data_IF_038899181887
#
_entry.id   IF_038899181887
#
_cell.length_a   1.000
_cell.length_b   1.000
_cell.length_c   1.000
_cell.angle_alpha   90.00
_cell.angle_beta   90.00
_cell.angle_gamma   90.00
#
_symmetry.space_group_name_H-M   'P 1'
#
loop_
_entity.id
_entity.type
_entity.pdbx_description
1 polymer ?
#
# COMPACT_ATOMS: atom_id res chain seq x y z
N UNK A 1 -7.87 1.70 -4.77
CA UNK A 1 -9.19 1.65 -4.32
C UNK A 1 -10.01 0.93 -3.71
N UNK A 2 -11.09 1.70 -2.97
CA UNK A 2 -12.61 0.90 -1.98
C UNK A 2 -13.18 0.61 -3.60
N UNK A 3 -14.26 -0.54 -3.00
CA UNK A 3 -14.99 -0.68 -4.23
C UNK A 3 -16.49 0.24 -4.31
N UNK A 4 -16.55 -0.19 -2.38
CA UNK A 4 -18.09 0.56 -2.04
C UNK A 4 -18.07 1.76 -2.49
N UNK A 5 -17.16 2.51 -2.16
CA UNK A 5 -17.92 3.92 -2.12
C UNK A 5 -16.57 4.63 -3.27
N UNK A 6 -16.06 4.32 -4.28
CA UNK A 6 -14.76 4.34 -4.61
C UNK A 6 -13.75 5.58 -4.27
N UNK A 7 -13.62 5.52 -3.12
CA UNK A 7 -12.50 6.11 -2.50
C UNK A 7 -11.28 5.57 -2.85
N UNK A 8 -10.25 6.20 -3.07
CA UNK A 8 -9.19 5.87 -2.94
C UNK A 8 -7.97 6.54 -3.33
N UNK A 9 -6.75 6.12 -3.00
CA UNK A 9 -5.54 6.52 -2.25
C UNK A 9 -4.04 6.23 -2.77
N UNK A 10 -3.49 7.38 -3.20
CA UNK A 10 -2.44 6.74 -3.93
C UNK A 10 -1.36 5.43 -2.57
N UNK A 11 -0.70 4.72 -3.54
CA UNK A 11 0.27 3.95 -3.10
C UNK A 11 1.63 4.11 -4.02
N UNK A 12 2.49 4.17 -2.78
CA UNK A 12 3.98 4.20 -3.55
C UNK A 12 4.55 2.59 -3.57
N UNK A 13 5.52 2.71 -4.88
CA UNK A 13 5.78 1.96 -5.07
C UNK A 13 6.70 1.09 -3.87
N UNK A 14 6.52 -0.27 -4.17
CA UNK A 14 7.76 -1.10 -2.75
C UNK A 14 7.95 -2.33 -3.37
N UNK A 15 9.65 -2.49 -2.96
CA UNK A 15 10.49 -3.74 -3.76
C UNK A 15 9.58 -5.21 -3.18
N UNK A 16 9.02 -5.13 -2.01
CA UNK A 16 9.03 -6.44 -2.02
C UNK A 16 7.05 -6.75 -1.64
N UNK A 17 6.42 -5.17 -1.78
CA UNK A 17 5.24 -6.36 -1.33
C UNK A 17 4.43 -5.23 -2.97
N UNK A 18 3.65 -6.17 -3.58
CA UNK A 18 2.59 -5.94 -4.17
C UNK A 18 1.74 -4.72 -4.05
N UNK A 19 0.88 -4.10 -5.07
CA UNK A 19 0.27 -3.16 -4.61
C UNK A 19 -1.33 -3.95 -4.20
N UNK A 20 -1.54 -5.22 -4.66
CA UNK A 20 -2.86 -6.07 -4.20
C UNK A 20 -2.59 -5.61 -2.97
N UNK A 21 -1.32 -6.14 -2.44
CA UNK A 21 -1.27 -6.34 -1.13
C UNK A 21 -0.99 -5.23 -0.05
N UNK A 22 -1.00 -4.42 -0.48
CA UNK A 22 -0.56 -2.99 0.18
C UNK A 22 -1.89 -2.26 -0.06
N UNK A 23 -2.73 -2.67 -0.80
CA UNK A 23 -4.19 -2.42 -0.20
C UNK A 23 -5.42 -3.59 0.38
N UNK A 24 -5.40 -4.46 0.08
CA UNK A 24 -5.23 -5.52 1.10
C UNK A 24 -4.84 -4.89 2.82
N UNK A 25 -3.89 -4.70 3.22
CA UNK A 25 -3.55 -4.20 4.30
C UNK A 25 -3.91 -2.99 4.88
N UNK A 26 -3.81 -2.00 4.10
CA UNK A 26 -4.43 -0.35 4.43
C UNK A 26 -6.24 -0.53 4.20
N UNK A 27 -6.62 -1.23 3.55
CA UNK A 27 -8.23 -1.50 3.70
C UNK A 27 -8.47 -3.21 3.72
N UNK A 28 -8.82 -3.68 4.65
CA UNK A 28 -8.74 -5.02 4.75
C UNK A 28 -10.58 -4.93 4.99
N UNK A 29 -11.08 -4.19 5.83
CA UNK A 29 -12.34 -4.26 5.55
C UNK A 29 -13.14 -4.33 4.50
N UNK A 30 -12.58 -4.18 3.50
CA UNK A 30 -13.86 -4.30 2.05
C UNK A 30 -12.73 -4.30 0.83
N UNK A 31 -13.61 -4.83 -0.11
CA UNK A 31 -12.80 -4.96 -0.91
C UNK A 31 -11.88 -3.82 -1.94
N UNK A 32 -11.04 -4.09 -2.43
CA UNK A 32 -10.28 -3.31 -3.18
C UNK A 32 -9.64 -3.18 -4.55
N UNK A 33 -9.40 -2.59 -5.36
CA UNK A 33 -9.34 -2.42 -6.99
C UNK A 33 -7.83 -1.58 -6.82
N UNK A 34 -6.62 -2.27 -7.78
CA UNK A 34 -5.83 -1.75 -8.12
C UNK A 34 -5.92 -0.94 -10.10
N UNK A 35 -5.71 0.55 -9.30
CA UNK A 35 -5.64 1.58 -10.68
C UNK A 35 -4.34 2.30 -11.05
N UNK A 36 -4.26 2.42 -11.89
CA UNK A 36 -2.97 2.65 -12.96
C UNK A 36 -2.84 4.01 -13.34
N UNK A 37 -2.24 4.84 -13.40
CA UNK A 37 -2.63 6.32 -14.00
C UNK A 37 -2.03 7.22 -13.47
N UNK A 38 -1.52 8.79 -14.31
CA UNK A 38 -0.80 9.66 -13.72
C UNK A 38 -2.06 10.53 -12.49
N UNK A 39 -3.48 10.54 -13.29
CA UNK A 39 -4.39 11.17 -12.37
C UNK A 39 -5.73 9.87 -12.24
N UNK A 40 -6.38 10.28 -11.62
CA UNK A 40 -7.49 9.03 -11.26
C UNK A 40 -8.36 9.35 -12.40
N UNK A 41 -8.94 10.42 -12.67
CA UNK A 41 -10.06 9.85 -13.95
C UNK A 41 -9.46 9.40 -15.26
N UNK A 42 -8.46 8.97 -15.08
CA UNK A 42 -7.92 8.57 -16.62
C UNK A 42 -7.11 6.94 -16.19
N UNK A 43 -7.41 6.93 -15.00
CA UNK A 43 -6.37 5.53 -14.31
C UNK A 43 -7.39 4.41 -14.52
N UNK A 44 -6.57 3.61 -15.64
CA UNK A 44 -7.13 2.13 -15.41
C UNK A 44 -7.01 0.90 -14.70
N UNK A 45 -8.11 0.01 -14.98
CA UNK A 45 -7.69 -0.90 -13.66
C UNK A 45 -7.11 -2.04 -14.47
N UNK A 46 -6.85 -3.44 -14.16
CA UNK A 46 -6.06 -4.65 -14.51
C UNK A 46 -7.26 -5.29 -15.25
N UNK A 47 -8.09 -4.98 -16.05
CA UNK A 47 -8.73 -5.35 -16.97
C UNK A 47 -9.39 -4.04 -17.74
N UNK A 48 -8.75 -3.34 -17.95
CA UNK A 48 -8.90 -2.41 -19.21
C UNK A 48 -10.00 -1.05 -18.76
N UNK A 49 -11.12 -1.23 -17.57
CA UNK A 49 -11.73 -0.55 -17.20
C UNK A 49 -11.19 0.79 -16.43
N UNK A 50 -11.78 1.90 -17.22
CA UNK A 50 -11.59 3.13 -16.39
C UNK A 50 -12.31 3.49 -15.25
N UNK A 51 -10.94 3.98 -14.31
CA UNK A 51 -11.71 4.84 -13.02
C UNK A 51 -13.45 5.10 -13.11
N UNK A 52 -13.33 6.54 -14.00
CA UNK A 52 -14.30 6.94 -14.10
C UNK A 52 -15.63 6.48 -14.81
N UNK A 53 -15.39 5.43 -15.16
CA UNK A 53 -16.36 4.68 -15.89
C UNK A 53 -17.50 3.69 -14.47
N UNK A 54 -16.69 3.84 -13.53
CA UNK A 54 -16.81 2.97 -12.21
C UNK A 54 -18.20 3.30 -11.66
N UNK A 55 -19.40 2.64 -11.79
CA UNK A 55 -20.56 2.98 -10.68
C UNK A 55 -20.64 3.91 -9.99
N UNK A 56 -19.24 3.74 -8.83
CA UNK A 56 -19.29 3.95 -7.86
C UNK A 56 -17.99 4.90 -7.70
N UNK A 57 -17.74 5.51 -8.83
CA UNK A 57 -16.77 6.32 -9.11
C UNK A 57 -17.10 7.84 -8.20
N UNK A 58 -16.06 8.49 -7.66
CA UNK A 58 -16.66 9.06 -6.91
C UNK A 58 -17.62 9.69 -5.71
N UNK A 59 -17.61 8.40 -5.60
CA UNK A 59 -20.10 8.20 -4.41
C UNK A 59 -19.42 8.83 -3.36
N UNK A 60 -18.23 9.09 -2.59
CA UNK A 60 -17.50 8.85 -1.62
C UNK A 60 -17.70 10.81 -1.24
N UNK A 61 -17.65 11.39 -2.62
CA UNK A 61 -18.03 12.54 -2.55
C UNK A 61 -19.18 13.26 -2.61
N UNK A 62 -20.17 12.60 -2.74
CA UNK A 62 -21.43 12.76 -2.73
C UNK A 62 -22.53 12.13 -1.63
N UNK A 63 -22.00 11.22 -0.95
CA UNK A 63 -22.45 10.40 -0.05
C UNK A 63 -22.01 9.70 1.12
N UNK A 64 -21.98 9.35 2.22
CA UNK A 64 -21.31 8.16 2.62
C UNK A 64 -22.24 7.14 2.89
N UNK A 65 -21.71 6.20 2.44
CA UNK A 65 -22.06 4.60 1.93
C UNK A 65 -21.74 3.86 3.56
N UNK A 66 -22.66 3.24 3.80
CA UNK A 66 -22.91 2.38 5.00
C UNK A 66 -22.26 1.22 4.85
N UNK A 67 -21.19 1.12 6.01
CA UNK A 67 -20.64 -0.21 6.62
C UNK A 67 -19.58 0.06 5.35
N UNK A 68 -19.45 1.08 4.68
CA UNK A 68 -18.21 1.42 4.16
C UNK A 68 -16.75 1.89 4.57
N UNK A 69 -16.10 1.46 4.92
CA UNK A 69 -14.60 1.30 5.80
C UNK A 69 -13.66 0.42 5.91
N UNK A 70 -12.29 1.23 5.82
CA UNK A 70 -11.44 0.40 5.90
C UNK A 70 -10.68 -0.68 7.05
N UNK A 71 -11.13 -0.13 8.24
CA UNK A 71 -10.70 0.14 9.39
C UNK A 71 -11.68 -0.66 10.04
N UNK A 72 -13.04 -0.81 9.86
CA UNK A 72 -14.08 -1.55 10.23
C UNK A 72 -14.72 -0.80 11.73
N UNK A 73 -14.42 1.11 11.74
CA UNK A 73 -14.44 1.51 12.43
C UNK A 73 -14.82 2.65 11.88
N UNK A 74 -14.39 3.43 11.04
CA UNK A 74 -14.99 4.79 10.37
C UNK A 74 -14.83 5.05 9.07
N UNK A 75 -15.62 5.59 8.45
CA UNK A 75 -15.57 5.78 7.09
C UNK A 75 -14.30 6.08 6.23
N UNK A 76 -13.38 6.42 7.02
CA UNK A 76 -12.49 7.54 6.59
C UNK A 76 -11.51 7.04 6.71
N UNK A 77 -10.78 6.67 7.64
CA UNK A 77 -9.90 5.49 8.46
C UNK A 77 -9.42 4.59 7.45
N UNK A 78 -8.01 4.66 7.55
CA UNK A 78 -6.96 3.06 7.02
C UNK A 78 -7.07 2.68 8.25
N UNK A 79 -6.50 1.46 7.93
CA UNK A 79 -5.89 0.41 8.91
C UNK A 79 -4.11 1.05 9.63
N UNK A 80 -4.08 1.60 10.61
CA UNK A 80 -2.91 1.62 10.90
C UNK A 80 -2.14 0.64 11.13
N UNK A 81 -0.63 -0.06 10.09
CA UNK A 81 -0.30 -0.91 10.10
C UNK A 81 0.51 -0.86 11.40
N UNK A 82 0.66 -2.18 12.14
CA UNK A 82 1.47 -2.42 13.17
C UNK A 82 2.78 -2.76 12.50
N UNK A 83 3.48 -2.30 13.19
CA UNK A 83 5.15 -2.87 12.60
C UNK A 83 5.63 -4.19 12.50
N UNK A 84 4.63 -5.15 13.24
CA UNK A 84 4.68 -6.85 13.11
C UNK A 84 4.18 -7.01 12.12
N UNK A 85 3.34 -6.11 11.85
CA UNK A 85 2.10 -6.86 10.91
C UNK A 85 2.15 -6.18 9.43
N UNK A 86 3.15 -5.15 9.14
CA UNK A 86 3.19 -3.94 8.20
C UNK A 86 4.24 -4.93 6.83
N UNK A 87 4.02 -5.20 5.81
CA UNK A 87 4.40 -5.92 4.60
C UNK A 87 5.31 -5.27 4.03
N UNK A 88 4.95 -3.92 3.85
CA UNK A 88 6.42 -2.43 3.19
C UNK A 88 7.79 -2.50 4.64
N UNK A 89 7.37 -3.23 6.06
CA UNK A 89 8.48 -2.62 7.06
C UNK A 89 9.71 -4.07 6.50
N UNK A 90 10.87 -3.71 6.29
CA UNK A 90 12.26 -4.98 5.98
C UNK A 90 12.35 -5.09 7.16
N UNK A 91 13.20 -5.89 7.09
CA UNK A 91 14.41 -6.17 8.88
C UNK A 91 15.57 -5.21 8.43
N UNK A 92 15.72 -4.21 9.94
CA UNK A 92 16.88 -3.13 9.63
C UNK A 92 15.88 -1.85 9.65
N UNK A 93 14.64 -1.87 9.50
CA UNK A 93 14.75 -0.51 9.57
C UNK A 93 13.60 -0.17 10.59
N UNK A 94 13.59 1.26 11.01
CA UNK A 94 13.73 1.63 12.12
C UNK A 94 12.02 2.66 12.23
N UNK A 95 11.45 2.15 13.04
CA UNK A 95 10.12 2.35 13.36
C UNK A 95 9.87 2.95 14.43
N UNK A 96 8.73 4.09 15.10
CA UNK A 96 8.49 4.94 16.52
C UNK A 96 7.35 3.88 16.95
N UNK A 97 7.82 3.63 18.33
CA UNK A 97 7.03 3.04 19.22
C UNK A 97 6.26 3.78 19.95
N UNK A 98 5.08 3.44 20.21
CA UNK A 98 4.01 4.36 21.24
C UNK A 98 4.56 5.14 22.14
N UNK A 99 5.45 4.85 22.75
CA UNK A 99 6.58 5.42 23.74
C UNK A 99 7.36 7.44 23.61
N UNK A 100 7.30 6.99 22.03
CA UNK A 100 7.89 7.99 21.56
C UNK A 100 9.56 7.51 21.36
N UNK A 101 9.92 6.66 21.74
CA UNK A 101 11.30 5.96 21.33
C UNK A 101 11.17 5.26 19.37
N UNK A 102 12.29 5.20 19.25
CA UNK A 102 12.46 3.94 17.58
C UNK A 102 13.15 2.96 18.43
N UNK A 103 12.58 1.50 17.33
CA UNK A 103 13.03 0.43 17.69
C UNK A 103 13.00 -0.45 16.09
N UNK A 104 14.44 -1.12 15.98
CA UNK A 104 14.65 -1.46 14.64
C UNK A 104 13.53 -2.95 14.67
N UNK A 105 13.40 -3.04 13.06
CA UNK A 105 12.66 -4.07 13.25
C UNK A 105 13.19 -5.49 13.20
N UNK A 106 13.19 -6.53 13.54
CA UNK A 106 13.94 -7.17 13.31
C UNK A 106 13.37 -8.53 12.41
N UNK A 107 13.94 -9.33 11.84
CA UNK A 107 13.94 -10.16 10.84
C UNK A 107 12.69 -11.34 11.66
N UNK A 108 11.42 -11.45 10.90
CA UNK A 108 10.91 -12.37 11.46
C UNK A 108 11.73 -14.15 12.33
N UNK A 109 11.64 -14.45 13.03
CA UNK A 109 12.30 -15.57 13.17
C UNK A 109 11.99 -16.72 12.19
N UNK A 110 12.90 -16.93 11.51
CA UNK A 110 12.57 -17.81 10.35
C UNK A 110 12.22 -19.25 10.80
N UNK A 111 11.84 -19.87 9.78
CA UNK A 111 11.92 -21.36 9.82
C UNK A 111 13.17 -20.87 8.58
N UNK A 112 14.36 -20.05 8.75
CA UNK A 112 15.25 -19.86 8.13
C UNK A 112 16.37 -18.69 8.30
N UNK A 113 17.25 -18.96 9.00
CA UNK A 113 18.21 -17.95 9.36
C UNK A 113 19.31 -17.76 7.76
N UNK A 114 19.49 -16.66 7.88
CA UNK A 114 20.11 -16.28 6.86
C UNK A 114 21.84 -16.33 7.32
N UNK A 115 22.17 -17.15 6.33
CA UNK A 115 23.43 -17.70 6.65
C UNK A 115 24.24 -16.19 7.74
N UNK A 116 25.07 -16.48 8.65
CA UNK A 116 26.38 -15.08 8.58
C UNK A 116 27.72 -15.16 7.91
N UNK A 117 27.28 -14.11 7.22
CA UNK A 117 27.98 -13.65 5.97
C UNK A 117 27.98 -12.85 4.51
N UNK A 118 26.32 -13.05 4.73
CA UNK A 118 25.95 -12.74 3.53
C UNK A 118 26.05 -11.03 4.04
N UNK A 119 27.27 -10.43 2.66
CA UNK A 119 27.54 -8.97 2.68
C UNK A 119 26.51 -8.42 1.89
N UNK A 120 26.11 -7.45 2.23
CA UNK A 120 25.36 -6.30 0.96
C UNK A 120 26.18 -6.35 -0.15
N UNK A 121 25.45 -6.48 -1.36
CA UNK A 121 25.94 -6.20 -2.53
C UNK A 121 26.30 -4.73 -2.46
N UNK A 122 27.81 -4.28 -2.94
CA UNK A 122 28.28 -3.07 -3.31
C UNK A 122 27.38 -2.68 -3.90
N UNK A 123 27.23 -1.10 -3.78
CA UNK A 123 26.25 0.11 -4.03
C UNK A 123 26.84 0.12 -5.30
N UNK A 124 25.82 -0.72 -6.59
CA UNK A 124 26.13 -0.24 -7.94
C UNK A 124 25.54 1.38 -8.45
N UNK A 125 27.04 2.23 -8.44
CA UNK A 125 26.63 3.43 -8.87
C UNK A 125 26.56 3.50 -10.25
N UNK A 126 25.09 3.36 -10.85
CA UNK A 126 24.76 4.23 -12.17
C UNK A 126 23.33 3.64 -12.21
N UNK A 127 22.86 4.88 -12.02
CA UNK A 127 21.16 4.67 -11.97
C UNK A 127 20.85 5.55 -13.07
N UNK A 128 20.44 4.81 -14.03
CA UNK A 128 19.97 5.06 -15.22
C UNK A 128 18.47 6.04 -14.92
N UNK A 129 18.32 7.00 -15.57
CA UNK A 129 17.07 8.39 -15.52
C UNK A 129 15.80 7.36 -15.15
N UNK A 130 15.30 7.23 -13.64
CA UNK A 130 14.22 6.34 -13.56
C UNK A 130 12.79 7.21 -14.71
N UNK A 131 12.26 6.40 -15.43
CA UNK A 131 11.33 6.33 -16.15
C UNK A 131 9.87 6.61 -14.95
N UNK A 132 9.49 7.72 -15.81
CA UNK A 132 8.27 8.39 -15.12
C UNK A 132 7.44 7.38 -14.53
N UNK A 133 7.32 7.21 -12.86
CA UNK A 133 6.71 6.11 -12.59
C UNK A 133 5.03 6.57 -12.52
N UNK A 134 4.17 5.98 -13.11
CA UNK A 134 2.92 6.18 -13.01
C UNK A 134 2.69 6.06 -11.54
N UNK A 135 1.47 6.50 -11.22
CA UNK A 135 0.83 6.46 -9.81
C UNK A 135 -0.20 5.95 -9.99
N UNK A 136 -0.04 4.43 -8.90
CA UNK A 136 -0.60 3.17 -8.50
C UNK A 136 -1.93 4.08 -7.55
N UNK A 137 -3.28 3.98 -7.94
CA UNK A 137 -4.24 4.31 -6.76
C UNK A 137 -5.21 3.20 -6.40
#
# INVERSE_FOLDING_TARGET
MRLCDGRYFPLQPHPTASPSQLCSAFCPATQTRIFRGNEIQTAVGQDGGQYSELKNAYLYRKQLVAGCTCNGKDSIGLVTLDANNDPTLQPGDTVATPDGKTATVRAAPPGGAAPPGASPPPPTSARPPAPVQQRQY
#
